data_IF_617861173610
#
_entry.id   IF_617861173610
#
_cell.length_a   1.000
_cell.length_b   1.000
_cell.length_c   1.000
_cell.angle_alpha   90.00
_cell.angle_beta   90.00
_cell.angle_gamma   90.00
#
_symmetry.space_group_name_H-M   'P 1'
#
loop_
_entity.id
_entity.type
_entity.pdbx_description
1 polymer ?
#
# COMPACT_ATOMS: atom_id res chain seq x y z
N UNK A 1 -45.94 -46.99 -1.97
CA UNK A 1 -45.19 -45.61 -1.55
C UNK A 1 -44.22 -45.39 -1.42
N UNK A 2 -43.50 -44.79 -2.67
CA UNK A 2 -42.49 -44.63 -2.90
C UNK A 2 -42.16 -43.31 -2.51
N UNK A 3 -41.22 -43.30 -1.45
CA UNK A 3 -40.89 -41.71 -0.66
C UNK A 3 -39.81 -41.34 -1.59
N UNK A 4 -39.65 -40.24 -2.30
CA UNK A 4 -38.21 -39.48 -3.33
C UNK A 4 -37.81 -38.61 -2.46
N UNK A 5 -36.78 -39.13 -1.72
CA UNK A 5 -35.94 -37.75 -1.01
C UNK A 5 -35.28 -36.85 -1.62
N UNK A 6 -36.15 -35.66 -2.02
CA UNK A 6 -35.36 -34.60 -2.32
C UNK A 6 -33.80 -34.28 -1.97
N UNK A 7 -32.44 -34.42 -2.00
CA UNK A 7 -31.45 -33.79 -2.04
C UNK A 7 -31.58 -32.69 -2.29
N UNK A 8 -31.71 -31.49 -1.65
CA UNK A 8 -31.59 -30.39 -1.95
C UNK A 8 -29.66 -30.02 -1.28
N UNK A 9 -28.92 -30.17 -2.95
CA UNK A 9 -27.43 -29.53 -2.42
C UNK A 9 -27.52 -27.72 -2.05
N UNK A 10 -27.11 -27.57 -1.39
CA UNK A 10 -26.87 -26.12 -1.30
C UNK A 10 -25.11 -25.95 -1.73
N UNK A 11 -25.48 -25.16 -3.00
CA UNK A 11 -24.36 -25.11 -3.67
C UNK A 11 -23.72 -23.20 -2.73
N UNK A 12 -22.85 -23.38 -1.66
CA UNK A 12 -22.57 -22.48 -1.19
C UNK A 12 -21.43 -21.83 -2.02
N UNK A 13 -21.73 -20.75 -2.40
CA UNK A 13 -21.02 -19.75 -3.15
C UNK A 13 -19.58 -18.98 -2.29
N UNK A 14 -19.12 -19.60 -2.32
CA UNK A 14 -17.61 -19.03 -1.17
C UNK A 14 -17.47 -17.98 -2.62
N UNK A 15 -17.91 -16.23 -2.18
CA UNK A 15 -17.67 -15.79 -3.14
C UNK A 15 -16.13 -15.20 -1.81
N UNK A 16 -14.92 -15.65 -2.52
CA UNK A 16 -14.06 -15.38 -1.75
C UNK A 16 -13.00 -14.38 -2.30
N UNK A 17 -13.11 -13.08 -1.13
CA UNK A 17 -12.44 -12.08 -1.89
C UNK A 17 -11.04 -12.18 -2.64
N UNK A 18 -11.17 -12.03 -3.81
CA UNK A 18 -9.79 -12.52 -4.63
C UNK A 18 -8.67 -11.55 -4.77
N UNK A 19 -7.90 -12.11 -3.88
CA UNK A 19 -6.68 -10.84 -3.67
C UNK A 19 -5.89 -10.64 -5.34
N UNK A 20 -5.53 -9.63 -5.24
CA UNK A 20 -4.92 -9.11 -6.31
C UNK A 20 -3.44 -9.08 -5.89
N UNK A 21 -2.22 -9.46 -6.94
CA UNK A 21 -1.27 -9.31 -7.00
C UNK A 21 -0.89 -7.49 -7.29
N UNK A 22 0.05 -7.10 -6.38
CA UNK A 22 0.44 -5.85 -5.77
C UNK A 22 1.53 -6.08 -6.41
N UNK A 23 2.45 -5.28 -6.69
CA UNK A 23 3.98 -5.23 -7.56
C UNK A 23 4.32 -3.69 -6.66
N UNK A 24 5.55 -4.07 -5.88
CA UNK A 24 6.28 -2.80 -5.73
C UNK A 24 7.56 -2.32 -7.24
N UNK A 25 7.06 -1.07 -6.86
CA UNK A 25 7.51 -0.20 -8.29
C UNK A 25 8.67 0.47 -7.97
N UNK A 26 9.16 1.11 -7.04
CA UNK A 26 9.62 2.04 -6.10
C UNK A 26 10.12 2.43 -4.81
N UNK A 27 11.32 2.22 -4.62
CA UNK A 27 11.41 2.42 -3.46
C UNK A 27 12.89 3.63 -3.02
N UNK A 28 12.54 4.63 -2.04
CA UNK A 28 13.56 6.05 -1.91
C UNK A 28 13.39 6.49 -1.31
N UNK A 29 14.13 7.78 -1.34
CA UNK A 29 14.02 8.67 -0.23
C UNK A 29 13.45 9.72 -1.29
N UNK A 30 13.00 11.03 -0.45
CA UNK A 30 12.25 12.57 -0.90
C UNK A 30 12.50 13.65 0.13
N UNK A 31 12.26 14.75 -0.42
CA UNK A 31 12.60 15.87 0.36
C UNK A 31 11.65 16.97 1.13
N UNK A 32 9.98 16.30 0.44
CA UNK A 32 8.80 16.76 0.74
C UNK A 32 8.89 17.00 1.94
N UNK A 33 8.20 17.49 2.47
CA UNK A 33 8.02 17.25 4.24
C UNK A 33 6.54 17.38 4.54
N UNK A 34 6.73 16.31 5.56
CA UNK A 34 5.28 15.62 6.29
C UNK A 34 5.76 14.76 7.24
N UNK A 35 4.98 14.17 8.28
CA UNK A 35 5.17 12.75 8.68
C UNK A 35 4.82 11.69 8.22
N UNK A 36 4.46 10.56 8.61
CA UNK A 36 3.92 9.30 8.07
C UNK A 36 3.14 9.15 7.17
N UNK A 37 2.87 9.02 6.24
CA UNK A 37 1.73 8.72 5.54
C UNK A 37 1.24 7.92 4.07
N UNK A 38 0.23 7.44 4.35
CA UNK A 38 0.14 6.75 2.98
C UNK A 38 -0.94 7.74 2.14
N UNK A 39 -0.68 7.76 0.70
CA UNK A 39 -1.21 8.43 -0.65
C UNK A 39 -1.87 7.27 -1.32
N UNK A 40 -3.08 7.95 -2.48
CA UNK A 40 -3.16 7.44 -3.75
C UNK A 40 -2.98 8.18 -4.84
N UNK A 41 -2.06 7.48 -5.86
CA UNK A 41 -1.29 8.44 -6.92
C UNK A 41 -2.26 8.07 -8.06
N UNK A 42 -2.72 8.94 -8.93
CA UNK A 42 -3.36 8.66 -10.04
C UNK A 42 -3.15 9.04 -10.98
N UNK A 43 -2.13 9.90 -11.22
CA UNK A 43 -1.75 10.76 -12.37
C UNK A 43 0.04 11.17 -12.36
N UNK A 44 0.76 11.43 -13.16
CA UNK A 44 2.04 12.05 -12.84
C UNK A 44 2.53 13.16 -12.15
N UNK A 45 1.21 13.93 -12.32
CA UNK A 45 1.50 15.38 -11.17
C UNK A 45 1.66 14.83 -9.97
N UNK A 46 0.72 14.05 -8.91
CA UNK A 46 0.75 13.58 -7.83
C UNK A 46 2.27 13.20 -7.87
N UNK A 47 2.64 12.30 -8.54
CA UNK A 47 4.14 12.03 -8.40
C UNK A 47 5.20 13.02 -8.36
N UNK A 48 4.58 13.63 -9.18
CA UNK A 48 5.44 15.60 -9.39
C UNK A 48 6.02 16.03 -8.00
N UNK A 49 4.85 16.09 -7.46
CA UNK A 49 4.46 17.21 -6.01
C UNK A 49 5.19 16.32 -5.02
N UNK A 50 5.44 14.96 -5.30
CA UNK A 50 6.04 14.23 -4.22
C UNK A 50 7.69 14.09 -4.44
N UNK A 51 8.21 14.69 -5.44
CA UNK A 51 9.96 14.51 -6.07
C UNK A 51 10.14 13.04 -6.56
N UNK A 52 9.40 12.64 -6.96
CA UNK A 52 9.20 10.99 -7.66
C UNK A 52 8.83 11.27 -9.24
N UNK A 53 9.89 10.09 -9.53
CA UNK A 53 9.91 9.90 -10.85
C UNK A 53 9.99 8.45 -10.77
N UNK A 54 8.63 7.80 -11.47
CA UNK A 54 8.22 5.95 -11.62
C UNK A 54 7.52 5.67 -12.42
N UNK A 55 7.49 5.10 -13.66
CA UNK A 55 6.77 4.85 -15.14
C UNK A 55 5.54 3.76 -14.40
N UNK A 56 4.30 4.82 -14.00
CA UNK A 56 2.89 4.18 -13.66
C UNK A 56 2.32 4.38 -15.09
N UNK A 57 1.35 3.57 -15.37
CA UNK A 57 0.24 3.32 -16.37
C UNK A 57 -0.53 3.37 -16.02
N UNK A 58 -1.33 4.81 -15.72
CA UNK A 58 -2.34 5.12 -14.91
C UNK A 58 -3.56 5.23 -15.51
N UNK A 59 -3.76 4.59 -17.18
CA UNK A 59 -4.82 4.11 -17.66
C UNK A 59 -5.33 2.74 -16.99
N UNK A 60 -4.28 1.97 -16.79
CA UNK A 60 -4.50 0.51 -16.14
C UNK A 60 -4.20 0.21 -14.52
N UNK A 61 -3.76 0.83 -13.68
CA UNK A 61 -3.12 0.88 -12.64
C UNK A 61 -3.43 2.38 -11.70
N UNK A 62 -2.78 2.05 -10.56
CA UNK A 62 -3.16 3.10 -9.58
C UNK A 62 -1.79 3.30 -8.68
N UNK A 63 -1.06 4.29 -7.70
CA UNK A 63 -0.27 4.24 -7.30
C UNK A 63 -1.22 3.89 -5.88
N UNK A 64 -0.01 3.28 -5.00
CA UNK A 64 0.15 3.61 -3.25
C UNK A 64 1.32 3.88 -2.90
N UNK A 65 1.56 4.93 -1.90
CA UNK A 65 2.85 5.35 -1.44
C UNK A 65 2.36 5.51 -0.06
N UNK A 66 3.29 4.74 0.24
CA UNK A 66 3.75 5.09 2.17
C UNK A 66 4.74 5.80 1.88
N UNK A 67 5.21 7.29 3.05
CA UNK A 67 5.73 7.91 2.75
C UNK A 67 6.23 7.62 4.88
N UNK A 68 7.62 7.85 5.33
CA UNK A 68 8.01 7.88 6.56
C UNK A 68 9.10 8.86 6.91
N UNK A 69 8.94 9.33 8.06
CA UNK A 69 9.79 10.00 8.37
C UNK A 69 8.96 12.02 9.34
N UNK A 70 9.61 12.88 8.95
CA UNK A 70 10.88 13.51 8.77
C UNK A 70 12.03 12.72 9.34
N UNK A 71 13.46 12.38 8.66
CA UNK A 71 14.24 11.66 9.60
C UNK A 71 15.84 13.02 8.87
N UNK A 72 16.50 13.21 9.90
CA UNK A 72 17.86 13.94 9.42
C UNK A 72 19.10 13.48 10.08
N UNK A 73 19.04 11.84 9.94
CA UNK A 73 20.25 10.85 9.99
C UNK A 73 19.76 10.11 8.29
N UNK A 74 21.20 9.97 7.93
CA UNK A 74 20.75 8.47 6.76
C UNK A 74 20.82 7.74 7.32
N UNK A 75 20.45 6.18 5.94
CA UNK A 75 20.35 4.85 6.05
C UNK A 75 19.05 4.51 7.08
N UNK A 76 17.78 5.31 7.01
CA UNK A 76 16.62 4.75 7.25
C UNK A 76 15.89 3.94 5.79
N UNK A 77 15.30 2.49 6.08
CA UNK A 77 14.88 1.89 4.97
C UNK A 77 13.13 1.72 5.50
N UNK A 78 12.36 1.63 4.57
CA UNK A 78 11.34 0.93 4.93
C UNK A 78 11.14 -0.42 4.37
N UNK A 79 11.01 -1.59 5.44
CA UNK A 79 11.00 -2.67 4.96
C UNK A 79 9.08 -3.16 4.82
N UNK A 80 8.72 -3.95 4.23
CA UNK A 80 7.77 -4.09 3.36
C UNK A 80 7.89 -5.62 3.76
N UNK A 81 6.65 -6.12 4.79
CA UNK A 81 6.59 -7.57 4.94
C UNK A 81 5.36 -7.98 3.91
N UNK A 82 4.46 -7.59 3.73
CA UNK A 82 3.26 -7.99 2.68
C UNK A 82 2.57 -6.97 2.38
N UNK A 83 2.08 -7.24 1.00
CA UNK A 83 0.74 -6.27 0.98
C UNK A 83 -0.12 -6.42 -0.15
N UNK A 84 -1.40 -6.44 0.39
CA UNK A 84 -2.72 -7.43 0.17
C UNK A 84 -3.50 -6.19 -0.56
N UNK A 85 -4.35 -6.73 -1.73
CA UNK A 85 -5.41 -5.60 -2.31
C UNK A 85 -6.52 -6.71 -2.98
N UNK A 86 -7.86 -6.35 -2.17
CA UNK A 86 -9.18 -6.67 -2.77
C UNK A 86 -10.06 -5.60 -3.35
N UNK A 87 -11.29 -6.08 -3.45
CA UNK A 87 -12.11 -4.89 -3.15
C UNK A 87 -12.88 -4.20 -2.48
N UNK A 88 -12.41 -4.87 -1.27
CA UNK A 88 -12.78 -4.01 0.33
C UNK A 88 -11.64 -3.39 0.63
N UNK A 89 -10.45 -3.62 0.72
CA UNK A 89 -9.44 -3.38 0.91
C UNK A 89 -8.04 -2.98 0.60
N UNK A 90 -6.95 -1.88 0.71
CA UNK A 90 -5.46 -2.61 0.55
C UNK A 90 -4.71 -2.61 1.74
N UNK A 91 -4.39 -3.72 2.04
CA UNK A 91 -3.70 -3.50 3.58
C UNK A 91 -1.77 -4.18 3.01
N UNK A 92 -1.31 -2.90 3.79
CA UNK A 92 -0.13 -3.21 3.93
C UNK A 92 0.89 -3.31 5.44
N UNK A 93 1.99 -4.23 5.58
CA UNK A 93 2.37 -4.31 6.59
C UNK A 93 3.65 -3.96 6.27
N UNK A 94 4.09 -2.89 7.10
CA UNK A 94 5.41 -2.53 7.08
C UNK A 94 6.17 -1.87 8.72
N UNK A 95 7.33 -1.46 8.28
CA UNK A 95 8.20 -0.89 9.27
C UNK A 95 9.25 -0.20 8.46
N UNK A 96 9.94 0.94 9.56
CA UNK A 96 11.16 1.37 8.95
C UNK A 96 11.69 0.65 9.82
N UNK A 97 13.44 0.05 9.17
CA UNK A 97 14.87 -0.22 10.10
C UNK A 97 15.71 1.62 10.36
N UNK A 98 16.01 1.29 11.28
CA UNK A 98 17.08 2.33 11.91
C UNK A 98 18.29 1.67 11.41
N UNK A 99 19.19 2.69 11.02
CA UNK A 99 20.75 2.69 10.57
C UNK A 99 21.37 1.92 11.68
N UNK A 100 22.17 1.46 11.59
CA UNK A 100 22.88 0.26 12.87
C UNK A 100 23.83 1.26 13.27
N UNK A 101 23.75 2.37 12.85
CA UNK A 101 25.49 2.97 13.37
C UNK A 101 24.87 4.13 13.81
N UNK A 102 23.68 4.31 13.78
CA UNK A 102 22.66 5.68 13.54
C UNK A 102 22.76 6.88 12.92
N UNK A 103 23.36 6.21 11.65
CA UNK A 103 23.34 7.09 10.85
C UNK A 103 24.28 8.06 10.76
N UNK A 104 24.41 9.19 9.43
CA UNK A 104 25.45 10.44 9.28
C UNK A 104 24.15 11.43 9.23
N UNK A 105 24.50 13.02 9.87
CA UNK A 105 23.79 13.46 9.77
C UNK A 105 23.35 13.84 8.25
N UNK A 106 22.07 14.22 8.05
CA UNK A 106 21.83 14.81 6.64
C UNK A 106 20.65 15.86 6.52
N UNK A 107 20.17 16.06 5.93
CA UNK A 107 18.93 17.22 5.24
C UNK A 107 17.47 16.12 5.84
N UNK A 108 16.39 17.30 6.26
CA UNK A 108 15.51 16.44 6.38
C UNK A 108 15.18 15.64 5.28
N UNK A 109 14.69 14.78 5.23
CA UNK A 109 13.84 13.56 4.14
C UNK A 109 12.73 12.36 4.80
N UNK A 110 12.01 12.23 3.96
CA UNK A 110 11.32 10.99 3.97
C UNK A 110 11.73 9.59 3.37
N UNK A 111 11.55 8.47 3.69
CA UNK A 111 11.76 7.33 3.01
C UNK A 111 10.32 7.03 2.10
N UNK A 112 10.50 6.41 1.18
CA UNK A 112 9.13 5.90 0.59
C UNK A 112 9.75 4.74 -0.20
N UNK A 113 8.03 4.24 -0.03
CA UNK A 113 7.41 2.64 -1.27
C UNK A 113 6.53 3.24 -1.80
N UNK A 114 6.56 3.15 -3.52
CA UNK A 114 5.24 3.19 -4.22
C UNK A 114 4.96 2.04 -4.66
N UNK A 115 4.12 1.23 -4.57
CA UNK A 115 3.15 -0.13 -5.20
C UNK A 115 2.60 0.74 -6.21
N UNK A 116 2.15 -0.41 -7.32
CA UNK A 116 1.19 -0.24 -8.26
C UNK A 116 0.14 -1.46 -8.03
N UNK A 117 -0.83 -1.00 -7.90
CA UNK A 117 -2.24 -1.89 -7.76
C UNK A 117 -3.28 -1.62 -9.26
N UNK A 118 -3.93 -2.56 -9.63
CA UNK A 118 -4.61 -2.66 -11.01
C UNK A 118 -6.13 -2.13 -10.73
N UNK A 119 -6.39 -1.41 -11.78
CA UNK A 119 -7.48 -0.28 -11.39
C UNK A 119 -8.88 -1.32 -11.69
N UNK A 120 -8.74 -2.65 -11.89
CA UNK A 120 -9.97 -3.54 -11.72
C UNK A 120 -10.31 -3.42 -10.39
N UNK A 121 -9.38 -3.44 -8.94
CA UNK A 121 -9.53 -3.27 -7.44
C UNK A 121 -10.35 -1.61 -6.96
N UNK A 122 -10.03 -0.46 -8.14
CA UNK A 122 -10.27 0.81 -7.44
C UNK A 122 -11.56 0.63 -7.47
N UNK A 123 -12.23 1.19 -6.15
CA UNK A 123 -13.45 1.45 -5.64
C UNK A 123 -13.51 2.19 -4.77
N UNK A 124 -14.25 4.02 -5.12
CA UNK A 124 -14.32 4.70 -4.20
C UNK A 124 -14.47 4.55 -2.57
N UNK A 125 -13.81 4.88 -1.64
CA UNK A 125 -14.29 4.81 -0.78
C UNK A 125 -13.53 3.21 0.00
N UNK A 126 -12.68 2.77 -0.57
CA UNK A 126 -11.69 1.28 -0.32
C UNK A 126 -10.72 1.75 0.84
N UNK A 127 -10.75 1.17 2.11
CA UNK A 127 -9.41 1.64 2.99
C UNK A 127 -8.27 0.97 2.63
N UNK A 128 -7.47 2.02 2.66
CA UNK A 128 -5.84 1.59 2.57
C UNK A 128 -5.09 1.67 4.25
N UNK A 129 -4.77 0.41 4.41
CA UNK A 129 -3.97 0.62 5.68
C UNK A 129 -2.96 0.52 5.69
N UNK A 130 -2.67 1.26 6.47
CA UNK A 130 -0.68 0.39 6.94
C UNK A 130 -0.19 0.21 8.30
N UNK A 131 0.54 -0.82 8.83
CA UNK A 131 0.27 -1.34 9.92
C UNK A 131 1.75 -2.07 9.90
N UNK A 132 2.31 -1.80 11.58
CA UNK A 132 2.77 -2.89 11.77
C UNK A 132 3.28 -3.87 11.87
N UNK A 133 4.00 -5.03 11.67
CA UNK A 133 4.11 -6.66 11.99
C UNK A 133 3.37 -6.75 13.09
N UNK A 134 3.45 -6.14 14.51
CA UNK A 134 2.79 -6.15 15.72
C UNK A 134 1.08 -5.40 15.55
N UNK A 135 0.83 -5.47 14.32
CA UNK A 135 -0.77 -4.64 14.34
C UNK A 135 -0.95 -3.35 14.56
N UNK A 136 0.03 -2.95 14.75
CA UNK A 136 -0.35 -1.18 15.05
C UNK A 136 -0.37 -0.05 13.99
N UNK A 137 -1.35 0.80 13.99
CA UNK A 137 -1.59 1.31 12.77
C UNK A 137 -0.29 2.26 12.99
N UNK A 138 0.27 2.57 11.45
CA UNK A 138 0.78 3.70 10.90
C UNK A 138 0.19 4.81 10.26
N UNK A 139 -0.36 4.65 9.40
CA UNK A 139 -1.43 5.30 8.41
C UNK A 139 -2.39 4.83 7.61
N UNK A 140 -3.47 5.61 7.96
CA UNK A 140 -4.87 5.03 6.56
C UNK A 140 -5.10 6.38 5.99
N UNK A 141 -5.19 5.98 4.52
CA UNK A 141 -5.89 6.42 4.00
C UNK A 141 -7.75 6.03 3.36
N UNK A 142 -8.18 6.14 2.08
CA UNK A 142 -9.66 5.93 1.46
C UNK A 142 -8.94 6.49 -0.09
N UNK A 143 -9.92 5.39 -0.75
CA UNK A 143 -9.55 5.77 -2.57
C UNK A 143 -10.39 6.65 -2.62
N UNK A 144 -9.93 7.45 -3.20
CA UNK A 144 -10.96 8.89 -3.63
C UNK A 144 -11.91 8.94 -4.80
#
# INVERSE_FOLDING_TARGET
MSLRTVVVIAVVLLAGCREVRVNTLAQGTTTVLGGDQILVVRDDDDLTRLGIHAPVHFRREFGVILLMGPHNRSGYKQIVESIRANDQRVRVVAFEQEPADGGEPSPSYRTYTLWIVPNKVYRKGIRVDVVTPSDSPIATTFLP
#
